data_IF_732926851355
#
_entry.id   IF_732926851355
#
_cell.length_a   1.000
_cell.length_b   1.000
_cell.length_c   1.000
_cell.angle_alpha   90.00
_cell.angle_beta   90.00
_cell.angle_gamma   90.00
#
_symmetry.space_group_name_H-M   'P 1'
#
loop_
_entity.id
_entity.type
_entity.pdbx_description
1 polymer ?
#
# COMPACT_ATOMS: atom_id res chain seq x y z
N UNK A 1 10.82 -2.11 30.40
CA UNK A 1 9.72 -1.72 28.84
C UNK A 1 9.49 -2.99 28.51
N UNK A 2 8.30 -3.58 28.86
CA UNK A 2 7.65 -4.88 28.16
C UNK A 2 7.73 -4.97 26.71
N UNK A 3 7.44 -6.30 26.18
CA UNK A 3 7.31 -6.35 24.64
C UNK A 3 6.29 -5.96 24.38
N UNK A 4 5.27 -6.05 24.48
CA UNK A 4 4.13 -4.97 24.42
C UNK A 4 4.09 -3.64 24.65
N UNK A 5 4.70 -2.68 25.55
CA UNK A 5 4.80 -1.58 25.16
C UNK A 5 6.05 -1.32 24.55
N UNK A 6 6.77 -1.99 24.24
CA UNK A 6 8.03 -1.53 22.73
C UNK A 6 7.57 -1.57 21.31
N UNK A 7 6.17 -3.05 21.28
CA UNK A 7 5.56 -2.70 20.19
C UNK A 7 5.03 -2.00 20.14
N UNK A 8 3.90 -1.75 20.99
CA UNK A 8 3.21 -0.52 20.91
C UNK A 8 3.41 0.93 20.16
N UNK A 9 5.09 1.38 21.33
CA UNK A 9 5.73 2.56 20.39
C UNK A 9 5.98 2.64 19.34
N UNK A 10 6.82 1.10 18.86
CA UNK A 10 6.66 0.89 17.23
C UNK A 10 5.70 1.40 16.12
N UNK A 11 4.60 0.50 16.19
CA UNK A 11 3.74 0.32 15.79
C UNK A 11 3.10 2.26 15.81
N UNK A 12 3.39 2.83 17.05
CA UNK A 12 2.90 4.43 17.01
C UNK A 12 3.66 5.39 15.97
N UNK A 13 5.14 5.37 16.13
CA UNK A 13 6.44 5.90 15.44
C UNK A 13 5.50 5.65 13.96
N UNK A 14 5.36 4.78 13.71
CA UNK A 14 5.09 3.71 12.45
C UNK A 14 3.90 3.64 11.69
N UNK A 15 3.15 4.36 12.46
CA UNK A 15 1.48 4.23 12.06
C UNK A 15 1.47 4.77 10.47
N UNK A 16 1.98 5.71 10.18
CA UNK A 16 1.66 5.83 9.10
C UNK A 16 1.83 5.01 7.73
N UNK A 17 3.33 4.41 7.96
CA UNK A 17 3.65 3.49 6.73
C UNK A 17 1.78 1.74 6.90
N UNK A 18 1.58 1.68 7.88
CA UNK A 18 0.27 0.94 7.51
C UNK A 18 -0.93 1.65 7.16
N UNK A 19 -1.10 3.37 7.41
CA UNK A 19 -2.23 3.66 7.06
C UNK A 19 -2.13 3.94 5.44
N UNK A 20 -1.05 4.06 5.03
CA UNK A 20 -0.67 4.51 3.44
C UNK A 20 -1.05 2.42 2.69
N UNK A 21 -0.37 1.77 3.65
CA UNK A 21 -0.20 0.50 2.62
C UNK A 21 -1.76 0.34 2.42
N UNK A 22 -2.50 0.34 3.88
CA UNK A 22 -3.83 -0.13 3.48
C UNK A 22 -4.63 0.40 2.64
N UNK A 23 -4.56 1.75 2.47
CA UNK A 23 -5.11 3.08 1.56
C UNK A 23 -4.48 2.67 -0.13
N UNK A 24 -3.36 2.05 -0.10
CA UNK A 24 -2.78 1.61 -1.40
C UNK A 24 -4.07 0.37 -2.10
N UNK A 25 -3.91 -0.44 -1.04
CA UNK A 25 -4.51 -2.08 -1.48
C UNK A 25 -6.12 -2.14 -1.14
N UNK A 26 -6.96 -1.30 -0.53
CA UNK A 26 -8.51 -1.51 -0.36
C UNK A 26 -9.20 -0.02 -1.17
N UNK A 27 -10.31 -0.21 -1.04
CA UNK A 27 -11.01 1.16 -1.81
C UNK A 27 -11.97 1.31 -0.95
N UNK A 28 -12.79 0.70 0.15
CA UNK A 28 -13.85 1.01 1.26
C UNK A 28 -13.03 1.39 2.67
N UNK A 29 -13.32 2.26 3.06
CA UNK A 29 -13.03 2.52 4.49
C UNK A 29 -13.29 1.37 5.42
N UNK A 30 -13.54 0.28 5.40
CA UNK A 30 -13.89 -0.63 6.45
C UNK A 30 -12.84 -2.13 6.13
N UNK A 31 -12.48 -2.17 4.61
CA UNK A 31 -11.50 -2.92 4.03
C UNK A 31 -10.45 -2.78 4.31
N UNK A 32 -10.25 -1.19 5.10
CA UNK A 32 -9.02 -0.35 4.97
C UNK A 32 -8.68 -0.47 6.57
N UNK A 33 -9.96 -0.55 6.97
CA UNK A 33 -9.42 -0.76 8.62
C UNK A 33 -9.33 -2.16 8.58
N UNK A 34 -9.88 -3.14 8.33
CA UNK A 34 -9.92 -4.51 8.56
C UNK A 34 -8.29 -4.96 7.78
N UNK A 35 -7.98 -4.60 6.88
CA UNK A 35 -6.27 -4.76 6.11
C UNK A 35 -5.25 -4.02 7.52
N UNK A 36 -5.51 -3.03 7.81
CA UNK A 36 -4.50 -2.02 9.02
C UNK A 36 -4.65 -2.82 10.17
N UNK A 37 -5.63 -3.78 10.71
CA UNK A 37 -5.68 -4.48 12.08
C UNK A 37 -5.01 -5.91 11.89
N UNK A 38 -5.08 -6.29 10.71
CA UNK A 38 -4.58 -7.51 10.24
C UNK A 38 -2.63 -7.29 9.87
N UNK A 39 -2.65 -6.13 9.42
CA UNK A 39 -1.23 -5.78 8.87
C UNK A 39 -0.41 -5.60 10.43
N UNK A 40 -1.14 -4.84 11.81
CA UNK A 40 -1.23 -4.92 13.30
C UNK A 40 -0.76 -6.36 13.52
N UNK A 41 -1.91 -7.11 12.94
CA UNK A 41 -1.75 -8.24 14.15
C UNK A 41 -0.25 -10.00 13.31
N UNK A 42 -0.51 -8.96 11.77
CA UNK A 42 1.17 -10.16 11.31
C UNK A 42 2.14 -9.47 11.97
N UNK A 43 2.62 -8.04 12.08
CA UNK A 43 2.96 -7.33 13.00
C UNK A 43 3.33 -7.80 14.21
N UNK A 44 2.65 -8.16 15.40
CA UNK A 44 2.81 -8.26 16.07
C UNK A 44 3.12 -10.11 16.62
N UNK A 45 2.88 -10.42 16.00
CA UNK A 45 3.27 -12.38 15.54
C UNK A 45 4.45 -12.79 15.07
N UNK A 46 5.33 -11.47 14.22
CA UNK A 46 6.51 -11.61 13.99
C UNK A 46 7.57 -11.21 14.46
N UNK A 47 6.85 -9.95 15.33
CA UNK A 47 8.23 -9.05 16.60
C UNK A 47 8.85 -9.43 17.15
N UNK A 48 8.96 -10.56 17.96
CA UNK A 48 9.50 -11.52 18.71
C UNK A 48 10.44 -12.05 17.73
N UNK A 49 10.49 -11.93 16.85
CA UNK A 49 11.29 -13.19 15.63
C UNK A 49 12.21 -11.94 14.89
N UNK A 50 11.88 -10.95 14.80
CA UNK A 50 12.73 -9.68 14.46
C UNK A 50 13.92 -9.15 14.59
N UNK A 51 15.08 -9.89 13.66
CA UNK A 51 16.35 -10.02 14.14
C UNK A 51 17.45 -8.82 14.25
N UNK A 52 16.97 -7.77 13.59
CA UNK A 52 17.69 -6.31 13.87
C UNK A 52 18.26 -6.43 12.76
N UNK A 53 18.54 -7.17 11.31
CA UNK A 53 19.21 -7.32 10.52
C UNK A 53 19.03 -6.49 9.58
N UNK A 54 17.84 -5.33 10.03
CA UNK A 54 17.50 -4.30 8.62
C UNK A 54 17.07 -3.24 9.73
N UNK A 55 16.88 -1.89 8.82
CA UNK A 55 16.17 -1.37 9.75
C UNK A 55 14.49 -1.71 10.43
N UNK A 56 14.73 -1.24 11.19
CA UNK A 56 13.03 -1.66 11.79
C UNK A 56 11.74 -1.58 10.46
N UNK A 57 11.50 -0.04 10.08
CA UNK A 57 11.02 0.38 9.10
C UNK A 57 11.11 -0.74 7.69
N UNK A 58 11.81 -1.34 7.37
CA UNK A 58 11.90 -2.04 6.61
C UNK A 58 11.44 -2.69 6.55
N UNK A 59 11.87 -3.77 7.74
CA UNK A 59 11.00 -4.69 8.02
C UNK A 59 9.82 -5.11 7.80
N UNK A 60 8.92 -3.94 8.69
CA UNK A 60 7.49 -3.27 8.78
C UNK A 60 6.95 -3.25 7.52
N UNK A 61 7.87 -2.69 6.42
CA UNK A 61 7.14 -2.59 5.27
C UNK A 61 6.99 -3.70 4.46
N UNK A 62 8.14 -4.78 4.77
CA UNK A 62 7.89 -6.35 4.40
C UNK A 62 6.89 -6.95 4.64
N UNK A 63 6.55 -7.21 5.85
CA UNK A 63 5.29 -7.68 6.80
C UNK A 63 4.00 -6.78 5.98
N UNK A 64 3.97 -5.80 6.06
CA UNK A 64 2.43 -4.77 5.58
C UNK A 64 2.25 -5.45 4.50
N UNK A 65 3.38 -5.22 3.61
CA UNK A 65 2.89 -5.07 1.87
C UNK A 65 2.57 -6.86 1.80
N UNK A 66 3.60 -7.72 2.01
CA UNK A 66 3.23 -9.29 2.12
C UNK A 66 1.70 -9.69 2.28
N UNK A 67 1.28 -8.76 4.03
CA UNK A 67 -0.16 -8.92 4.36
C UNK A 67 -1.18 -8.49 3.25
N UNK A 68 -0.69 -7.27 2.79
CA UNK A 68 -1.76 -6.57 1.73
C UNK A 68 -1.79 -7.91 0.59
N UNK A 69 -0.58 -7.89 -0.10
CA UNK A 69 -1.03 -9.16 -1.02
C UNK A 69 -1.30 -9.84 -0.66
N UNK A 70 -1.18 -10.80 0.32
CA UNK A 70 -1.91 -11.91 0.42
C UNK A 70 -3.33 -12.03 0.49
N UNK A 71 -3.66 -10.75 1.53
CA UNK A 71 -5.21 -10.65 2.03
C UNK A 71 -5.77 -10.30 0.44
N UNK A 72 -5.39 -9.81 -0.86
CA UNK A 72 -6.00 -9.05 -1.77
C UNK A 72 -6.26 -10.77 -2.79
N UNK A 73 -5.21 -11.54 -3.01
CA UNK A 73 -4.82 -12.21 -3.84
C UNK A 73 -6.07 -13.49 -2.94
N UNK A 74 -5.95 -13.68 -1.98
CA UNK A 74 -7.11 -14.73 -1.28
C UNK A 74 -8.79 -14.02 -1.82
N UNK A 75 -8.98 -12.58 -1.41
CA UNK A 75 -10.26 -12.26 -1.47
C UNK A 75 -10.51 -12.55 -2.52
N UNK A 76 -9.46 -12.35 -4.08
CA UNK A 76 -9.71 -12.61 -5.51
C UNK A 76 -10.19 -14.19 -5.66
N UNK A 77 -9.80 -14.98 -5.32
CA UNK A 77 -10.09 -16.27 -4.84
C UNK A 77 -12.00 -16.68 -4.32
N UNK A 78 -12.20 -15.91 -3.39
CA UNK A 78 -13.33 -16.24 -2.87
C UNK A 78 -14.16 -14.87 -3.81
N UNK A 79 -15.10 -16.22 -4.30
CA UNK A 79 -15.61 -15.41 -5.60
C UNK A 79 -16.76 -14.14 -4.83
N UNK A 80 -16.66 -13.00 -5.83
CA UNK A 80 -17.08 -11.65 -5.71
C UNK A 80 -18.59 -11.87 -5.12
N UNK A 81 -18.67 -11.43 -3.58
CA UNK A 81 -20.09 -11.23 -2.93
C UNK A 81 -20.49 -9.52 -3.75
N UNK A 82 -21.97 -9.54 -4.57
CA UNK A 82 -22.15 -8.55 -4.51
C UNK A 82 -22.61 -7.17 -3.62
N UNK A 83 -21.59 -5.89 -3.76
CA UNK A 83 -21.66 -4.80 -2.62
C UNK A 83 -23.43 -4.53 -2.96
N UNK A 84 -24.11 -4.09 -1.53
CA UNK A 84 -25.06 -3.31 -1.67
C UNK A 84 -24.65 -2.31 -1.89
N UNK A 85 -25.00 -1.00 -3.18
CA UNK A 85 -24.60 0.00 -2.92
C UNK A 85 -25.61 0.46 -1.80
N UNK A 86 -24.42 1.08 -1.10
CA UNK A 86 -25.29 1.84 0.31
C UNK A 86 -23.91 3.07 -0.46
N UNK A 87 -24.89 4.30 -0.87
CA UNK A 87 -24.23 5.85 -1.04
C UNK A 87 -23.60 5.97 0.27
N UNK A 88 -22.01 5.93 0.01
CA UNK A 88 -21.33 6.44 1.11
C UNK A 88 -21.03 8.30 0.89
N UNK A 89 -22.23 8.70 1.62
CA UNK A 89 -22.44 10.25 1.29
C UNK A 89 -20.87 10.54 2.13
N UNK A 90 -19.73 11.16 1.81
CA UNK A 90 -18.48 11.28 1.81
C UNK A 90 -18.90 12.93 2.11
N UNK A 91 -18.39 13.50 3.35
CA UNK A 91 -18.41 14.77 3.71
C UNK A 91 -17.82 15.80 2.76
N UNK A 92 -18.10 16.61 1.77
CA UNK A 92 -18.19 17.57 0.77
C UNK A 92 -17.67 18.81 1.70
N UNK A 93 -16.21 18.84 2.11
CA UNK A 93 -15.70 20.28 2.01
C UNK A 93 -15.08 20.83 0.71
N UNK A 94 -15.90 22.67 0.36
CA UNK A 94 -14.93 22.90 -0.51
C UNK A 94 -13.45 23.22 -0.67
N UNK A 95 -13.38 21.90 -1.89
CA UNK A 95 -12.08 21.83 -2.44
C UNK A 95 -12.44 21.84 -4.14
N UNK A 96 -11.64 22.57 -5.09
CA UNK A 96 -11.51 22.74 -6.11
C UNK A 96 -11.50 21.05 -7.01
N UNK A 97 -12.87 21.43 -7.60
CA UNK A 97 -13.61 20.04 -8.64
C UNK A 97 -12.12 19.49 -9.30
N UNK A 98 -11.50 20.01 -10.05
CA UNK A 98 -10.78 19.75 -11.36
C UNK A 98 -9.48 19.03 -10.38
N UNK A 99 -8.84 19.48 -9.16
CA UNK A 99 -7.90 18.78 -8.53
C UNK A 99 -8.14 17.56 -7.80
N UNK A 100 -9.55 17.33 -7.62
CA UNK A 100 -10.39 16.05 -7.12
C UNK A 100 -10.50 14.99 -8.24
N UNK A 101 -11.07 15.68 -9.29
CA UNK A 101 -11.12 14.74 -10.70
C UNK A 101 -9.70 13.83 -10.59
N UNK A 102 -8.61 14.41 -10.66
CA UNK A 102 -6.80 14.49 -11.08
C UNK A 102 -6.25 13.23 -10.14
N UNK A 103 -6.60 13.63 -8.91
CA UNK A 103 -6.64 12.87 -8.00
C UNK A 103 -7.44 11.58 -8.08
N UNK A 104 -8.72 11.53 -7.86
CA UNK A 104 -9.10 10.08 -8.46
C UNK A 104 -8.87 9.34 -9.74
N UNK A 105 -8.37 10.19 -10.84
CA UNK A 105 -8.11 9.60 -12.25
C UNK A 105 -6.73 8.57 -11.40
N UNK A 106 -5.60 9.82 -10.63
CA UNK A 106 -4.48 8.41 -10.71
C UNK A 106 -4.45 7.95 -9.75
N UNK A 107 -5.49 7.86 -8.46
CA UNK A 107 -6.08 6.58 -7.66
C UNK A 107 -7.09 5.40 -8.52
N UNK A 108 -7.39 5.61 -9.41
CA UNK A 108 -7.80 4.39 -10.68
C UNK A 108 -6.75 4.30 -11.00
N UNK A 109 -5.39 4.54 -11.95
CA UNK A 109 -4.59 4.05 -12.50
C UNK A 109 -3.72 3.61 -11.91
N UNK A 110 -3.68 3.66 -10.66
CA UNK A 110 -2.57 2.87 -9.50
C UNK A 110 -3.03 2.12 -9.31
N UNK A 111 -4.26 1.85 -9.04
CA UNK A 111 -4.95 0.15 -8.93
C UNK A 111 -5.00 -0.28 -10.46
N UNK A 112 -4.96 0.26 -11.29
CA UNK A 112 -4.58 -0.57 -12.29
C UNK A 112 -3.09 -1.58 -12.88
N UNK A 113 -2.62 -1.35 -11.76
CA UNK A 113 -1.30 -1.96 -11.13
C UNK A 113 -1.39 -2.92 -10.81
N UNK A 114 -0.72 -4.09 -11.09
CA UNK A 114 -0.31 -5.38 -10.66
C UNK A 114 -0.01 -5.36 -8.96
N UNK A 115 -0.15 -6.01 -7.98
CA UNK A 115 -0.19 -5.63 -6.55
C UNK A 115 1.12 -5.44 -5.79
N UNK A 116 2.55 -5.76 -6.91
CA UNK A 116 4.02 -5.82 -6.84
C UNK A 116 4.12 -4.32 -6.82
N UNK A 117 3.67 -3.89 -8.28
CA UNK A 117 3.96 -3.00 -8.57
C UNK A 117 3.19 -1.77 -8.13
N UNK A 118 2.48 -1.52 -7.00
CA UNK A 118 1.48 -0.85 -6.43
C UNK A 118 2.66 -0.43 -5.68
N UNK A 119 3.53 -1.59 -4.31
CA UNK A 119 4.22 -1.52 -3.34
C UNK A 119 5.59 -1.07 -3.96
N UNK A 120 5.71 -1.23 -5.02
CA UNK A 120 6.88 -0.71 -5.88
C UNK A 120 6.89 0.69 -6.02
N UNK A 121 6.04 1.44 -6.47
CA UNK A 121 5.68 2.97 -6.91
C UNK A 121 5.43 3.58 -5.64
N UNK A 122 4.76 2.92 -4.35
CA UNK A 122 4.73 3.26 -2.95
C UNK A 122 5.61 3.71 -2.51
N UNK A 123 6.96 2.84 -2.25
CA UNK A 123 8.00 3.05 -1.52
C UNK A 123 8.93 3.42 -2.35
N UNK A 124 8.88 3.85 -3.77
CA UNK A 124 9.66 4.81 -4.59
C UNK A 124 9.15 6.57 -4.11
N UNK A 125 7.70 6.89 -3.91
CA UNK A 125 7.63 7.93 -3.91
C UNK A 125 7.32 8.46 -2.25
N UNK A 126 7.72 7.33 -1.73
CA UNK A 126 8.10 7.87 0.16
C UNK A 126 9.55 7.87 0.05
N UNK A 127 10.70 7.92 -0.97
CA UNK A 127 11.67 8.23 -1.37
C UNK A 127 12.74 7.03 -1.01
N UNK A 128 11.87 6.05 -0.64
CA UNK A 128 13.33 4.93 -0.79
C UNK A 128 14.09 4.16 -1.87
N UNK A 129 15.39 4.04 -1.77
CA UNK A 129 16.30 3.89 -2.39
C UNK A 129 15.59 2.50 -3.10
N UNK A 130 16.58 2.59 -4.31
CA UNK A 130 16.08 1.29 -5.22
C UNK A 130 16.89 -0.31 -4.17
N UNK A 131 17.71 -0.17 -3.75
CA UNK A 131 17.87 -1.25 -2.97
C UNK A 131 17.31 -2.17 -1.73
N UNK A 132 16.76 -0.75 -1.16
CA UNK A 132 15.67 -1.02 -0.13
C UNK A 132 14.68 -1.36 -0.56
N UNK A 133 14.10 -0.58 -1.84
CA UNK A 133 12.48 -1.53 -2.58
C UNK A 133 13.26 -2.82 -2.65
N UNK A 134 14.28 -3.30 -3.18
CA UNK A 134 14.65 -4.44 -3.74
C UNK A 134 14.70 -5.63 -2.52
N UNK A 135 15.02 -4.74 -1.43
CA UNK A 135 15.03 -6.11 0.01
C UNK A 135 13.55 -5.83 0.64
N UNK A 136 12.78 -4.89 0.63
CA UNK A 136 11.44 -5.02 0.75
C UNK A 136 10.84 -5.89 0.01
N UNK A 137 10.92 -5.79 -1.20
CA UNK A 137 9.82 -6.47 -2.22
C UNK A 137 9.92 -7.83 -2.95
N UNK A 138 11.44 -7.99 -2.22
CA UNK A 138 11.88 -9.53 -2.58
C UNK A 138 12.72 -9.80 -3.88
N UNK A 139 12.62 -8.76 -4.71
CA UNK A 139 13.73 -8.65 -5.95
C UNK A 139 14.76 -7.91 -6.03
N UNK A 140 15.66 -8.12 -7.50
CA UNK A 140 16.93 -7.33 -7.29
C UNK A 140 16.75 -5.67 -8.12
N UNK A 141 17.89 -5.19 -7.13
CA UNK A 141 17.97 -3.51 -7.32
C UNK A 141 17.55 -2.71 -9.15
N UNK A 142 18.27 -3.85 -9.95
CA UNK A 142 18.14 -3.55 -11.48
C UNK A 142 16.70 -4.11 -12.01
N UNK A 143 15.76 -4.81 -10.88
CA UNK A 143 14.52 -5.18 -11.70
C UNK A 143 13.51 -3.99 -10.83
N UNK A 144 13.85 -3.32 -9.89
CA UNK A 144 12.96 -2.50 -8.97
C UNK A 144 13.32 -1.68 -10.15
N UNK A 145 14.71 -0.70 -10.61
CA UNK A 145 14.89 0.19 -11.77
C UNK A 145 13.96 0.23 -13.25
N UNK A 146 13.84 -1.06 -13.89
CA UNK A 146 13.12 -1.54 -14.85
C UNK A 146 11.40 -1.26 -14.38
N UNK A 147 11.22 -2.03 -13.73
CA UNK A 147 9.92 -1.56 -13.40
C UNK A 147 9.16 -0.58 -12.71
N UNK A 148 9.98 0.58 -12.30
CA UNK A 148 10.11 1.83 -12.00
C UNK A 148 9.41 2.42 -12.99
N UNK A 149 10.79 2.38 -14.17
CA UNK A 149 10.36 2.68 -15.27
C UNK A 149 9.48 2.81 -16.54
N UNK A 150 9.14 1.18 -16.27
CA UNK A 150 7.36 0.79 -17.16
C UNK A 150 6.23 1.40 -16.41
N UNK A 151 6.21 1.50 -15.06
CA UNK A 151 5.28 1.67 -13.84
C UNK A 151 4.89 3.90 -14.69
N UNK A 152 6.17 4.10 -14.79
CA UNK A 152 6.11 5.53 -14.76
C UNK A 152 5.50 5.70 -16.41
N UNK A 153 5.88 4.88 -17.58
CA UNK A 153 5.46 4.83 -18.85
C UNK A 153 4.41 4.29 -18.68
N UNK A 154 3.78 3.27 -18.20
CA UNK A 154 2.23 3.43 -18.26
C UNK A 154 1.48 4.01 -17.46
N UNK A 155 1.64 4.82 -16.47
CA UNK A 155 1.03 5.86 -15.54
C UNK A 155 0.94 6.94 -16.69
N UNK A 156 1.84 7.75 -17.57
CA UNK A 156 1.76 8.42 -18.72
C UNK A 156 0.83 8.22 -19.41
N UNK A 157 1.03 7.19 -20.30
CA UNK A 157 0.48 6.73 -21.00
C UNK A 157 -1.67 6.57 -21.16
N UNK A 158 -1.61 6.21 -19.69
CA UNK A 158 -2.95 6.48 -19.32
C UNK A 158 -3.51 7.70 -19.31
N UNK A 159 -2.61 8.73 -18.46
CA UNK A 159 -3.21 9.99 -18.73
C UNK A 159 -3.28 10.78 -19.69
N UNK A 160 -2.20 10.76 -20.91
CA UNK A 160 -2.36 11.20 -22.26
C UNK A 160 -3.60 10.54 -23.10
N UNK A 161 -4.28 9.61 -22.25
CA UNK A 161 -5.10 8.69 -23.47
C UNK A 161 -6.74 9.59 -23.56
N UNK A 162 -6.67 10.59 -23.18
CA UNK A 162 -8.45 11.21 -22.73
C UNK A 162 -8.46 12.06 -24.40
N UNK A 163 -9.58 11.15 -25.27
CA UNK A 163 -10.12 12.11 -26.02
C UNK A 163 -10.93 13.51 -25.22
N UNK A 164 -10.54 14.69 -25.50
CA UNK A 164 -11.31 15.73 -24.91
C UNK A 164 -12.92 15.65 -24.98
#
# INVERSE_FOLDING_TARGET
>A
MDLQEQFTHVIQENKGLILKIAAMYTNTLDDRKDLQQEIVFQLWKSYASFKQESKLSTWMYRVALNTAISQLQQTKRRVSTTPLELDADGLAEEYDKAEEEQIQQMHAQIQSLNLLDRGIILLFLEGKKYDEIAAIVGITSSNVGTRISRIKEKLRTQLTKQPA
#
